data_IF_732909965954
#
_entry.id   IF_732909965954
#
_cell.length_a   1.000
_cell.length_b   1.000
_cell.length_c   1.000
_cell.angle_alpha   90.00
_cell.angle_beta   90.00
_cell.angle_gamma   90.00
#
_symmetry.space_group_name_H-M   'P 1'
#
loop_
_entity.id
_entity.type
_entity.pdbx_description
1 polymer ?
#
# COMPACT_ATOMS: atom_id res chain seq x y z
N UNK A 1 -4.06 5.60 15.58
CA UNK A 1 -3.18 5.75 16.03
C UNK A 1 -1.96 6.90 15.46
N UNK A 2 -1.31 7.63 16.17
CA UNK A 2 -0.70 8.68 15.69
C UNK A 2 1.07 7.95 14.59
N UNK A 3 0.82 8.09 13.53
CA UNK A 3 1.69 7.24 12.21
C UNK A 3 3.14 8.05 12.90
N UNK A 4 3.09 9.22 13.16
CA UNK A 4 4.57 9.64 13.72
C UNK A 4 5.31 9.18 14.64
N UNK A 5 5.15 8.20 15.26
CA UNK A 5 5.48 7.46 16.45
C UNK A 5 6.48 6.43 15.82
N UNK A 6 7.55 6.41 15.71
CA UNK A 6 8.17 4.80 15.73
C UNK A 6 8.16 3.89 16.89
N UNK A 7 7.34 2.93 17.06
CA UNK A 7 7.01 2.20 18.30
C UNK A 7 7.41 0.47 17.90
N UNK A 8 8.01 0.23 19.07
CA UNK A 8 8.24 -1.39 18.38
C UNK A 8 7.68 -2.44 19.42
N UNK A 9 7.42 -3.61 18.82
CA UNK A 9 6.38 -4.76 19.74
C UNK A 9 7.16 -5.70 19.74
N UNK A 10 7.74 -5.72 21.89
CA UNK A 10 8.44 -6.82 22.26
C UNK A 10 8.24 -7.68 22.80
N UNK A 11 8.58 -8.99 22.65
CA UNK A 11 8.43 -9.89 23.68
C UNK A 11 9.33 -11.16 23.21
N UNK A 12 8.99 -12.42 23.82
CA UNK A 12 9.44 -13.62 23.14
C UNK A 12 8.94 -14.32 22.15
N UNK A 13 9.41 -15.17 21.98
CA UNK A 13 9.56 -16.01 20.88
C UNK A 13 7.94 -16.87 21.21
N UNK A 14 6.88 -17.12 20.42
CA UNK A 14 5.89 -17.61 20.86
C UNK A 14 5.00 -17.06 21.60
N UNK A 15 4.97 -15.37 22.00
CA UNK A 15 3.73 -14.49 22.52
C UNK A 15 3.19 -13.70 21.65
N UNK A 16 2.58 -14.56 20.17
CA UNK A 16 1.54 -14.44 19.87
C UNK A 16 1.90 -13.24 18.87
N UNK A 17 2.94 -12.56 18.93
CA UNK A 17 2.96 -11.00 18.13
C UNK A 17 2.99 -11.45 16.58
N UNK A 18 3.22 -12.21 15.95
CA UNK A 18 2.92 -12.35 14.98
C UNK A 18 1.00 -12.87 14.36
N UNK A 19 0.56 -13.15 15.75
CA UNK A 19 -0.84 -13.40 15.40
C UNK A 19 -1.59 -11.89 15.53
N UNK A 20 -1.17 -10.84 16.85
CA UNK A 20 -1.35 -9.49 16.26
C UNK A 20 -1.03 -8.67 14.89
N UNK A 21 0.50 -8.78 14.56
CA UNK A 21 0.46 -8.64 13.30
C UNK A 21 -0.28 -8.43 11.95
N UNK A 22 -1.03 -10.09 12.05
CA UNK A 22 -2.03 -11.03 10.65
C UNK A 22 -3.30 -10.58 11.04
N UNK A 23 -3.88 -10.15 12.22
CA UNK A 23 -4.76 -9.29 12.25
C UNK A 23 -5.13 -8.15 12.11
N UNK A 24 -3.86 -7.07 12.14
CA UNK A 24 -3.79 -5.68 12.04
C UNK A 24 -3.87 -5.90 10.31
N UNK A 25 -3.38 -6.41 9.27
CA UNK A 25 -3.22 -6.86 8.10
C UNK A 25 -4.48 -7.42 7.78
N UNK A 26 -5.45 -7.80 8.27
CA UNK A 26 -6.71 -8.31 7.81
C UNK A 26 -6.23 -10.45 7.16
N UNK A 27 -4.60 -10.57 7.70
CA UNK A 27 -4.67 -11.73 7.36
C UNK A 27 -5.36 -12.60 8.20
N UNK A 28 -5.78 -12.39 9.27
CA UNK A 28 -6.85 -12.91 10.56
C UNK A 28 -8.17 -12.19 10.78
N UNK A 29 -9.36 -12.80 11.29
CA UNK A 29 -10.51 -12.47 11.62
C UNK A 29 -10.40 -12.26 13.03
N UNK A 30 -10.59 -11.24 13.77
CA UNK A 30 -11.08 -10.88 15.37
C UNK A 30 -12.48 -12.17 15.68
N UNK A 31 -11.93 -13.23 16.49
CA UNK A 31 -13.14 -14.08 17.45
C UNK A 31 -13.89 -13.21 17.89
N UNK A 32 -13.44 -12.04 18.20
CA UNK A 32 -14.98 -11.67 19.04
C UNK A 32 -14.18 -9.38 18.86
N UNK A 33 -15.36 -9.00 19.08
CA UNK A 33 -14.90 -7.43 19.21
C UNK A 33 -15.00 -6.76 18.00
N UNK A 34 -14.44 -5.65 17.73
CA UNK A 34 -13.94 -5.27 15.79
C UNK A 34 -12.90 -4.51 16.31
N UNK A 35 -11.98 -4.55 14.99
CA UNK A 35 -10.78 -3.75 14.62
C UNK A 35 -10.90 -2.57 13.70
N UNK A 36 -10.70 -1.08 13.66
CA UNK A 36 -10.68 -0.06 12.92
C UNK A 36 -9.23 0.23 12.83
N UNK A 37 -8.79 0.43 11.88
CA UNK A 37 -7.33 1.30 11.12
C UNK A 37 -7.67 2.26 10.46
N UNK A 38 -7.30 3.62 10.83
CA UNK A 38 -7.08 4.66 10.30
C UNK A 38 -6.42 5.02 8.78
N UNK A 39 -5.56 3.89 8.89
CA UNK A 39 -4.73 4.16 7.67
C UNK A 39 -4.04 2.64 7.16
N UNK A 40 -3.93 2.84 5.48
CA UNK A 40 -3.53 2.12 5.33
C UNK A 40 -2.22 1.54 5.91
N UNK A 41 -1.93 -0.42 6.17
CA UNK A 41 -0.77 -0.83 6.89
C UNK A 41 0.23 -1.38 5.58
N UNK A 42 1.30 -1.44 5.45
CA UNK A 42 2.34 -1.81 5.00
C UNK A 42 3.47 -3.02 5.75
N UNK A 43 3.19 -4.67 5.29
CA UNK A 43 3.57 -5.66 5.80
C UNK A 43 4.40 -6.12 5.03
N UNK A 44 5.71 -6.37 5.84
CA UNK A 44 7.22 -6.97 5.14
C UNK A 44 6.68 -8.17 5.56
N UNK A 45 7.21 -9.34 4.54
CA UNK A 45 7.62 -9.12 3.33
C UNK A 45 6.35 -9.00 2.83
N UNK A 46 6.46 -7.49 1.43
CA UNK A 46 5.32 -7.55 0.63
C UNK A 46 5.62 -8.50 -0.71
N UNK A 47 4.54 -8.82 -1.16
CA UNK A 47 4.56 -9.78 -2.61
C UNK A 47 5.43 -8.94 -3.84
N UNK A 48 6.14 -9.76 -4.50
CA UNK A 48 7.06 -8.68 -5.34
C UNK A 48 6.66 -9.76 -6.67
N UNK A 49 6.91 -8.88 -7.52
CA UNK A 49 7.10 -9.63 -8.94
C UNK A 49 8.47 -10.00 -9.40
N UNK A 50 8.61 -11.38 -9.39
CA UNK A 50 10.34 -11.38 -9.31
C UNK A 50 10.56 -11.67 -10.68
N UNK A 51 9.66 -11.20 -11.66
CA UNK A 51 10.42 -11.32 -13.29
C UNK A 51 10.90 -9.70 -13.11
N UNK A 52 10.85 -8.87 -12.18
CA UNK A 52 11.29 -7.64 -12.23
C UNK A 52 13.02 -7.29 -11.77
N UNK A 53 13.62 -6.92 -12.10
CA UNK A 53 14.88 -6.25 -11.16
C UNK A 53 14.48 -5.93 -9.83
N UNK A 54 15.18 -5.56 -9.40
CA UNK A 54 14.93 -5.33 -7.58
C UNK A 54 14.26 -4.07 -7.27
N UNK A 55 14.71 -2.92 -8.00
CA UNK A 55 14.18 -1.45 -8.08
C UNK A 55 12.62 -1.35 -8.51
N UNK A 56 12.24 -1.55 -9.46
CA UNK A 56 11.13 -2.14 -9.95
C UNK A 56 10.48 -2.67 -9.11
N UNK A 57 10.60 -3.92 -8.59
CA UNK A 57 9.65 -5.25 -7.94
C UNK A 57 9.64 -4.29 -6.68
N UNK A 58 10.40 -3.41 -6.15
CA UNK A 58 10.17 -3.18 -4.48
C UNK A 58 9.25 -1.57 -4.95
N UNK A 59 9.05 -1.03 -5.85
CA UNK A 59 8.50 0.40 -6.44
C UNK A 59 7.24 -0.59 -6.38
N UNK A 60 6.76 -1.54 -7.40
CA UNK A 60 5.44 -1.61 -7.33
C UNK A 60 4.91 -2.31 -5.98
N UNK A 61 5.73 -2.91 -5.35
CA UNK A 61 5.08 -3.41 -3.99
C UNK A 61 4.37 -2.30 -2.91
N UNK A 62 4.83 -1.44 -3.25
CA UNK A 62 4.45 0.12 -2.15
C UNK A 62 3.51 0.83 -2.56
N UNK A 63 3.33 0.63 -4.45
CA UNK A 63 2.10 1.51 -4.93
C UNK A 63 2.24 0.75 -6.51
N UNK A 64 1.07 1.19 -7.07
CA UNK A 64 1.55 1.03 -8.87
C UNK A 64 1.92 1.73 -9.92
N UNK A 65 3.44 2.43 -9.45
CA UNK A 65 3.50 3.71 -9.93
C UNK A 65 3.72 3.74 -11.14
N UNK A 66 4.13 2.60 -12.07
CA UNK A 66 4.50 2.54 -13.40
C UNK A 66 3.31 2.38 -14.17
N UNK A 67 1.90 1.38 -13.61
CA UNK A 67 0.94 1.53 -14.19
C UNK A 67 0.06 3.15 -14.23
N UNK A 68 0.11 3.87 -12.72
CA UNK A 68 -0.05 5.03 -13.01
C UNK A 68 0.67 5.72 -13.92
N UNK A 69 2.11 6.36 -14.38
CA UNK A 69 2.91 6.60 -15.19
C UNK A 69 2.50 6.47 -16.29
N UNK A 70 2.55 4.75 -16.59
CA UNK A 70 1.56 4.92 -18.40
C UNK A 70 0.05 5.26 -18.43
N UNK A 71 -0.31 4.83 -17.35
CA UNK A 71 -1.93 5.46 -17.51
C UNK A 71 -2.20 6.93 -17.65
N UNK A 72 -1.12 7.91 -17.06
CA UNK A 72 -1.41 9.12 -17.29
C UNK A 72 -0.76 9.87 -18.42
N UNK A 73 0.43 9.47 -19.23
CA UNK A 73 0.81 9.34 -20.10
C UNK A 73 -0.18 9.47 -21.38
N UNK A 74 -1.11 7.86 -21.39
CA UNK A 74 -1.94 7.83 -22.31
C UNK A 74 -3.31 8.98 -22.29
N UNK A 75 -3.57 9.25 -20.84
CA UNK A 75 -4.75 10.46 -20.56
C UNK A 75 -3.98 11.73 -21.32
N UNK A 76 -2.76 12.14 -21.11
CA UNK A 76 -2.36 12.81 -21.70
C UNK A 76 -2.11 13.19 -23.49
N UNK A 77 -2.28 12.48 -23.83
CA UNK A 77 -2.00 11.91 -25.16
C UNK A 77 -3.76 11.61 -25.96
N UNK A 78 -4.91 11.72 -25.01
CA UNK A 78 -5.99 11.40 -25.51
C UNK A 78 -7.04 12.73 -25.52
N UNK A 79 -6.33 13.64 -24.89
CA UNK A 79 -6.68 15.72 -24.22
C UNK A 79 -7.86 15.55 -24.47
N UNK A 80 -8.97 14.78 -24.49
CA UNK A 80 -10.26 14.89 -23.73
C UNK A 80 -10.28 15.59 -22.55
N UNK A 81 -11.60 16.41 -22.19
CA UNK A 81 -12.07 17.06 -21.25
C UNK A 81 -12.13 15.71 -19.67
N UNK A 82 -12.90 15.00 -20.53
CA UNK A 82 -12.92 13.32 -19.62
C UNK A 82 -11.35 13.03 -19.17
N UNK A 83 -10.55 12.92 -20.07
CA UNK A 83 -9.26 12.27 -20.17
C UNK A 83 -8.22 13.02 -18.85
N UNK A 84 -9.27 14.58 -18.92
CA UNK A 84 -7.94 15.19 -18.43
C UNK A 84 -8.76 15.25 -16.54
N UNK A 85 -9.54 15.14 -16.30
CA UNK A 85 -10.16 14.54 -15.08
C UNK A 85 -9.41 13.76 -14.88
N UNK A 86 -9.68 12.42 -15.30
CA UNK A 86 -8.73 10.73 -14.69
C UNK A 86 -7.84 10.94 -14.35
N UNK A 87 -6.84 11.57 -15.65
CA UNK A 87 -5.25 12.07 -15.23
C UNK A 87 -5.42 12.85 -13.94
N UNK A 88 -6.18 14.28 -13.31
CA UNK A 88 -6.31 14.55 -12.11
C UNK A 88 -6.22 13.86 -10.52
N UNK A 89 -6.87 12.81 -11.35
CA UNK A 89 -7.65 11.85 -9.90
C UNK A 89 -6.02 10.85 -9.76
N UNK A 90 -5.34 10.40 -10.78
CA UNK A 90 -4.17 9.36 -10.44
C UNK A 90 -3.25 10.46 -9.89
N UNK A 91 -2.79 11.45 -10.87
CA UNK A 91 -1.95 12.52 -10.26
C UNK A 91 -1.81 12.92 -8.85
N UNK A 92 -3.02 12.96 -8.27
CA UNK A 92 -3.73 13.24 -6.97
C UNK A 92 -3.29 11.86 -6.20
N UNK A 93 -3.53 10.87 -6.89
CA UNK A 93 -2.79 9.59 -5.83
C UNK A 93 -1.37 9.21 -5.66
N UNK A 94 -0.71 9.65 -7.36
CA UNK A 94 0.41 9.30 -7.38
C UNK A 94 1.07 10.59 -6.09
N UNK A 95 0.34 11.37 -5.70
CA UNK A 95 1.05 12.78 -5.15
C UNK A 95 1.00 12.46 -3.72
N UNK A 96 0.43 11.51 -3.62
CA UNK A 96 -0.13 11.20 -1.95
C UNK A 96 0.42 10.44 -1.21
N UNK A 97 1.58 9.58 -2.70
CA UNK A 97 2.46 8.13 -1.61
C UNK A 97 3.69 8.78 -1.30
#
# INVERSE_FOLDING_TARGET
>A
MDTSWRTGLVGRNGQEKSTLLNLLVGHLEPSAGSLELSEQTLYFPMSVDQALNTLPANLDAIAPFRYWEGRMEELLADRSERALIEYSEIQEQYQAR
#
